data_IF_589918248724
#
_entry.id   IF_589918248724
#
_cell.length_a   1.000
_cell.length_b   1.000
_cell.length_c   1.000
_cell.angle_alpha   90.00
_cell.angle_beta   90.00
_cell.angle_gamma   90.00
#
_symmetry.space_group_name_H-M   'P 1'
#
loop_
_entity.id
_entity.type
_entity.pdbx_description
1 polymer ?
#
# COMPACT_ATOMS: atom_id res chain seq x y z
N UNK A 1 7.84 28.31 -9.08
CA UNK A 1 7.41 27.48 -9.90
C UNK A 1 8.39 26.02 -10.25
N UNK A 2 7.79 24.86 -10.20
CA UNK A 2 8.59 23.40 -10.36
C UNK A 2 8.49 23.20 -11.77
N UNK A 3 10.19 23.33 -12.05
CA UNK A 3 10.52 23.32 -13.21
C UNK A 3 10.88 21.38 -13.27
N UNK A 4 10.66 20.66 -14.67
CA UNK A 4 11.45 20.09 -15.06
C UNK A 4 12.46 19.68 -14.21
N UNK A 5 12.61 18.25 -13.37
CA UNK A 5 13.74 17.95 -12.79
C UNK A 5 14.16 16.32 -13.64
N UNK A 6 15.70 16.40 -14.12
CA UNK A 6 16.14 15.44 -14.42
C UNK A 6 15.95 14.16 -13.76
N UNK A 7 15.50 12.68 -13.67
CA UNK A 7 15.91 11.53 -13.03
C UNK A 7 16.55 10.61 -13.92
N UNK A 8 17.18 9.81 -13.08
CA UNK A 8 17.81 9.01 -13.92
C UNK A 8 17.21 7.94 -13.58
N UNK A 9 16.49 6.74 -14.37
CA UNK A 9 15.91 5.26 -14.40
C UNK A 9 17.00 4.13 -14.56
N UNK A 10 16.79 3.20 -14.06
CA UNK A 10 17.13 1.90 -14.42
C UNK A 10 15.84 1.04 -14.37
N UNK A 11 15.92 -0.35 -15.07
CA UNK A 11 15.27 -1.01 -14.93
C UNK A 11 13.63 -0.55 -14.88
N UNK A 12 13.68 0.34 -16.52
CA UNK A 12 12.98 1.17 -16.72
C UNK A 12 11.75 1.43 -15.50
N UNK A 13 11.98 2.19 -14.22
CA UNK A 13 11.19 2.42 -13.52
C UNK A 13 11.71 3.00 -12.15
N UNK A 14 11.39 3.80 -11.27
CA UNK A 14 11.45 4.77 -10.06
C UNK A 14 10.61 4.57 -8.93
N UNK A 15 10.68 4.73 -7.41
CA UNK A 15 10.14 4.68 -6.34
C UNK A 15 9.04 6.38 -6.21
N UNK A 16 8.22 6.04 -6.06
CA UNK A 16 7.89 7.25 -5.00
C UNK A 16 7.91 6.21 -3.43
N UNK A 17 7.69 7.54 -2.51
CA UNK A 17 7.94 7.09 -1.58
C UNK A 17 7.81 8.14 -0.44
N UNK A 18 6.93 8.09 0.64
CA UNK A 18 6.85 9.07 1.92
C UNK A 18 7.39 8.52 3.27
N UNK A 19 7.98 7.02 2.91
CA UNK A 19 8.86 6.72 4.33
C UNK A 19 9.84 5.89 3.51
N UNK A 20 10.85 6.54 3.00
CA UNK A 20 12.07 6.24 2.40
C UNK A 20 12.91 4.78 3.39
N UNK A 21 12.69 3.91 2.51
CA UNK A 21 13.56 2.48 3.05
C UNK A 21 12.16 1.48 3.75
N UNK A 22 11.17 2.28 3.93
CA UNK A 22 10.10 1.56 4.45
C UNK A 22 9.88 0.32 3.59
N UNK A 23 10.27 -1.17 4.14
CA UNK A 23 9.07 -2.55 3.60
C UNK A 23 7.81 -2.32 2.81
N UNK A 24 7.94 -3.18 1.39
CA UNK A 24 5.99 -3.19 1.18
C UNK A 24 6.23 -4.34 0.52
N UNK A 25 5.03 -4.88 -0.03
CA UNK A 25 4.63 -5.52 -0.64
C UNK A 25 5.59 -6.99 -1.35
N UNK A 26 6.95 -6.16 -1.63
CA UNK A 26 7.58 -6.66 -2.57
C UNK A 26 7.31 -6.90 -4.03
N UNK A 27 6.94 -8.39 -4.27
CA UNK A 27 6.56 -9.19 -5.84
C UNK A 27 5.15 -8.96 -5.87
N UNK A 28 4.61 -8.80 -4.91
CA UNK A 28 2.83 -8.96 -5.04
C UNK A 28 2.06 -7.75 -5.46
N UNK A 29 2.76 -7.14 -6.03
CA UNK A 29 2.33 -5.50 -7.05
C UNK A 29 1.00 -5.90 -7.24
N UNK A 30 0.26 -4.87 -7.48
CA UNK A 30 -1.39 -4.28 -7.43
C UNK A 30 -1.05 -3.10 -8.07
N UNK A 31 -1.60 -3.07 -9.53
CA UNK A 31 -1.74 -1.68 -9.99
C UNK A 31 -1.48 -2.39 -11.90
N UNK A 32 -1.07 -1.35 -12.82
CA UNK A 32 -0.90 -1.18 -13.69
C UNK A 32 0.08 -0.84 -14.80
N UNK A 33 0.18 -0.61 -15.99
CA UNK A 33 1.56 -0.46 -16.73
C UNK A 33 2.04 0.70 -16.44
N UNK A 34 1.86 1.75 -15.50
CA UNK A 34 2.14 2.72 -15.38
C UNK A 34 2.52 3.14 -13.96
N UNK A 35 1.90 2.51 -12.98
CA UNK A 35 2.25 2.26 -11.56
C UNK A 35 1.85 1.07 -10.95
N UNK A 36 2.54 0.27 -9.67
CA UNK A 36 2.47 -0.41 -9.02
C UNK A 36 2.70 -0.24 -7.85
N UNK A 37 1.28 -0.37 -6.41
CA UNK A 37 1.40 0.06 -5.33
C UNK A 37 2.35 -1.11 -4.96
N UNK A 38 3.22 -0.39 -4.22
CA UNK A 38 3.96 -1.46 -3.56
C UNK A 38 4.11 -1.43 -2.10
N UNK A 39 2.89 -0.43 -1.40
CA UNK A 39 2.67 -0.82 0.19
C UNK A 39 1.72 0.63 0.64
N UNK A 40 1.63 0.93 2.08
CA UNK A 40 1.02 1.39 2.38
C UNK A 40 1.70 3.06 1.62
N UNK A 41 2.81 2.89 2.06
CA UNK A 41 3.76 4.29 1.13
C UNK A 41 4.89 4.22 0.23
N UNK A 42 4.11 3.72 -0.32
CA UNK A 42 5.10 3.13 -1.55
C UNK A 42 4.30 2.85 -3.14
N UNK A 43 4.56 3.17 -3.97
CA UNK A 43 4.57 2.71 -5.37
C UNK A 43 5.63 2.99 -6.18
N UNK A 44 5.63 1.91 -7.02
CA UNK A 44 6.78 1.76 -8.18
C UNK A 44 6.16 2.61 -9.91
N UNK A 45 6.99 3.57 -9.95
CA UNK A 45 6.62 4.06 -11.69
C UNK A 45 7.14 3.49 -12.53
N UNK A 46 6.34 3.14 -13.40
CA UNK A 46 7.27 2.41 -15.09
C UNK A 46 7.29 3.48 -15.84
N UNK A 47 8.65 3.61 -16.75
CA UNK A 47 9.03 4.00 -17.85
C UNK A 47 9.05 3.27 -19.16
N UNK A 48 8.78 3.69 -20.16
CA UNK A 48 9.37 3.47 -21.78
C UNK A 48 10.73 2.84 -21.76
N UNK A 49 11.27 3.60 -21.16
CA UNK A 49 12.85 4.14 -21.40
C UNK A 49 12.89 3.16 -20.26
N UNK A 50 14.39 1.69 -20.15
CA UNK A 50 14.99 1.37 -19.47
C UNK A 50 15.98 1.45 -18.82
N UNK A 51 16.98 2.25 -19.31
CA UNK A 51 18.01 2.55 -18.73
C UNK A 51 18.04 4.57 -19.28
N UNK A 52 18.27 5.45 -18.46
CA UNK A 52 18.54 6.81 -18.81
C UNK A 52 17.81 7.43 -17.99
N UNK A 53 17.84 8.72 -18.52
CA UNK A 53 17.34 10.10 -18.03
C UNK A 53 15.41 10.13 -18.44
N UNK A 54 14.76 10.71 -17.91
CA UNK A 54 13.44 11.07 -17.58
C UNK A 54 13.26 12.72 -17.32
N UNK A 55 12.24 13.05 -17.60
CA UNK A 55 11.95 14.92 -16.53
C UNK A 55 10.98 14.47 -16.21
N UNK A 56 11.39 14.23 -14.64
CA UNK A 56 10.07 13.94 -13.77
C UNK A 56 9.70 15.63 -12.84
N UNK A 57 8.00 16.08 -12.31
CA UNK A 57 8.04 17.12 -11.57
C UNK A 57 6.55 16.40 -10.32
N UNK A 58 6.66 17.42 -9.37
CA UNK A 58 5.68 16.82 -8.25
C UNK A 58 4.78 17.91 -8.63
N UNK A 59 3.48 18.19 -8.24
CA UNK A 59 2.21 19.13 -8.21
C UNK A 59 1.72 18.71 -7.10
N UNK A 60 2.08 19.80 -6.27
CA UNK A 60 1.04 19.73 -4.72
C UNK A 60 -0.50 20.83 -5.09
N UNK A 61 -1.64 19.92 -5.25
CA UNK A 61 -2.48 20.60 -5.08
C UNK A 61 -3.57 20.67 -3.60
N UNK A 62 -4.96 21.51 -4.09
CA UNK A 62 -5.11 21.41 -2.69
C UNK A 62 -6.63 20.65 -3.06
N UNK A 63 -6.96 20.30 -4.44
CA UNK A 63 -8.11 19.22 -4.80
C UNK A 63 -7.22 18.69 -5.77
N UNK A 64 -8.55 17.40 -6.40
CA UNK A 64 -8.46 16.34 -7.17
C UNK A 64 -8.07 17.30 -8.50
N UNK A 65 -7.22 17.07 -9.58
CA UNK A 65 -7.83 17.87 -11.29
C UNK A 65 -9.07 17.54 -11.38
N UNK A 66 -9.53 18.64 -12.03
CA UNK A 66 -10.80 18.91 -12.42
C UNK A 66 -10.96 17.68 -14.29
N UNK A 67 -10.20 18.27 -14.46
CA UNK A 67 -9.78 17.01 -16.04
C UNK A 67 -8.54 16.94 -16.42
N UNK A 68 -8.57 15.81 -16.94
CA UNK A 68 -7.53 14.76 -17.83
C UNK A 68 -6.68 16.14 -19.23
N UNK A 69 -5.74 16.72 -19.03
CA UNK A 69 -4.90 17.60 -19.79
C UNK A 69 -4.85 16.59 -21.26
N UNK A 70 -5.36 17.00 -22.20
CA UNK A 70 -5.12 15.95 -23.69
C UNK A 70 -3.65 16.40 -23.93
N UNK A 71 -3.07 15.01 -24.19
CA UNK A 71 -1.16 14.66 -25.25
C UNK A 71 -0.37 14.13 -23.77
N UNK A 72 -1.61 13.26 -22.87
CA UNK A 72 -0.73 12.24 -22.22
C UNK A 72 -1.00 10.94 -22.63
N UNK A 73 0.10 10.12 -22.47
CA UNK A 73 0.18 8.51 -23.18
C UNK A 73 -0.67 7.74 -21.79
N UNK A 74 -0.24 7.96 -20.63
CA UNK A 74 -1.01 7.02 -19.81
C UNK A 74 -1.23 7.74 -18.54
N UNK A 75 -2.14 7.58 -17.71
CA UNK A 75 -2.45 8.10 -15.90
C UNK A 75 -3.25 7.15 -15.33
N UNK A 76 -2.71 7.28 -14.25
CA UNK A 76 -2.85 6.17 -12.65
C UNK A 76 -2.93 6.83 -11.65
N UNK A 77 -3.69 6.47 -10.72
CA UNK A 77 -4.03 6.92 -9.27
C UNK A 77 -3.70 6.04 -8.45
N UNK A 78 -3.07 6.17 -7.47
CA UNK A 78 -2.68 5.52 -6.24
C UNK A 78 -2.73 6.47 -4.58
N UNK A 79 -3.48 5.72 -3.61
CA UNK A 79 -3.32 6.01 -2.54
C UNK A 79 -1.74 6.10 -1.42
N UNK A 80 -1.34 7.31 -0.77
CA UNK A 80 -0.31 6.52 -0.08
C UNK A 80 -0.88 7.04 1.26
N UNK A 81 0.29 7.02 2.49
CA UNK A 81 -0.14 7.25 3.63
C UNK A 81 1.19 8.09 3.79
N UNK A 82 0.91 9.59 4.16
CA UNK A 82 2.23 10.52 4.52
C UNK A 82 2.52 11.10 5.61
N UNK A 83 3.25 10.04 6.61
CA UNK A 83 3.04 10.33 8.22
C UNK A 83 3.76 12.15 8.45
N UNK A 84 4.96 11.70 7.54
CA UNK A 84 5.46 13.17 8.05
C UNK A 84 5.34 14.25 6.96
N UNK A 85 4.24 14.11 6.28
CA UNK A 85 4.19 15.14 5.14
C UNK A 85 5.22 15.38 4.19
N UNK A 86 5.64 14.43 3.95
CA UNK A 86 7.29 14.34 3.29
C UNK A 86 7.20 13.57 1.57
N UNK A 87 7.32 13.44 0.88
CA UNK A 87 7.27 12.79 -0.52
C UNK A 87 8.47 12.61 -1.29
N UNK A 88 9.37 11.45 -1.41
CA UNK A 88 10.80 11.22 -2.51
C UNK A 88 10.23 10.37 -4.02
N UNK A 89 10.98 10.76 -5.04
CA UNK A 89 10.88 10.24 -6.16
C UNK A 89 12.05 9.93 -6.09
N UNK A 90 12.79 8.68 -6.32
CA UNK A 90 13.92 7.74 -6.81
C UNK A 90 13.99 6.83 -7.72
N UNK A 91 15.58 7.48 -8.11
CA UNK A 91 15.43 6.02 -9.13
C UNK A 91 16.21 5.14 -9.00
N UNK A 92 15.93 3.90 -8.97
CA UNK A 92 16.16 2.82 -8.37
C UNK A 92 17.77 2.67 -8.26
N UNK A 93 18.62 3.01 -9.39
CA UNK A 93 20.39 3.31 -8.94
C UNK A 93 20.59 4.45 -9.23
N UNK A 94 19.88 5.46 -9.52
CA UNK A 94 19.92 6.74 -10.29
C UNK A 94 20.42 7.44 -8.40
N UNK A 95 19.30 7.09 -7.55
CA UNK A 95 18.94 7.93 -6.42
C UNK A 95 18.18 8.98 -6.56
N UNK A 96 17.83 10.09 -5.71
CA UNK A 96 17.37 10.95 -5.70
C UNK A 96 18.13 12.61 -5.96
N UNK A 97 17.15 13.51 -6.47
CA UNK A 97 17.01 14.32 -6.64
C UNK A 97 16.69 15.65 -6.27
N UNK A 98 17.14 17.00 -6.30
CA UNK A 98 17.08 18.16 -5.15
C UNK A 98 15.83 18.16 -5.18
N UNK A 99 14.89 18.04 -6.70
CA UNK A 99 13.69 18.78 -7.07
C UNK A 99 12.74 18.20 -6.50
N UNK A 100 13.20 16.66 -6.33
CA UNK A 100 11.58 15.48 -6.41
C UNK A 100 12.67 14.88 -4.95
N UNK A 101 13.71 15.12 -3.71
CA UNK A 101 13.71 14.78 -2.50
C UNK A 101 13.06 15.37 -1.52
N UNK A 102 12.35 14.66 -0.72
CA UNK A 102 11.63 15.28 0.66
C UNK A 102 10.56 16.43 0.26
N UNK A 103 9.70 16.38 -0.74
CA UNK A 103 8.90 17.58 -1.35
C UNK A 103 8.12 17.41 -0.25
N UNK A 104 7.24 18.75 -0.24
CA UNK A 104 6.31 18.60 0.86
C UNK A 104 4.96 18.45 0.77
N UNK A 105 4.15 17.72 1.20
CA UNK A 105 3.07 16.63 0.66
C UNK A 105 2.28 17.44 2.09
N UNK A 106 0.35 16.70 1.84
CA UNK A 106 -0.40 17.15 2.77
C UNK A 106 0.53 16.06 3.87
N UNK A 107 0.24 16.20 5.20
CA UNK A 107 0.16 14.88 6.17
C UNK A 107 -1.45 14.09 5.94
N UNK A 108 -1.33 12.97 5.97
CA UNK A 108 -2.10 11.99 6.05
C UNK A 108 -2.36 11.29 5.43
N UNK A 109 -3.13 10.72 4.33
CA UNK A 109 -3.94 10.11 3.59
C UNK A 109 -3.72 10.84 2.26
N UNK A 110 -2.28 10.64 1.43
CA UNK A 110 -2.62 11.80 0.02
C UNK A 110 -2.97 10.92 -1.16
N UNK A 111 -3.62 11.50 -2.10
CA UNK A 111 -3.57 10.93 -3.49
C UNK A 111 -2.56 11.12 -4.49
N UNK A 112 -2.17 10.46 -5.48
CA UNK A 112 -0.87 10.72 -6.08
C UNK A 112 -1.53 10.26 -7.48
N UNK A 113 -1.65 11.00 -8.56
CA UNK A 113 -1.81 10.86 -9.82
C UNK A 113 -0.87 11.24 -10.93
N UNK A 114 -0.45 9.87 -11.16
CA UNK A 114 0.80 9.69 -12.17
C UNK A 114 0.32 10.07 -13.64
N UNK A 115 1.06 10.71 -14.25
CA UNK A 115 0.73 11.65 -15.64
C UNK A 115 1.86 10.97 -16.51
N UNK A 116 2.33 10.62 -17.45
CA UNK A 116 3.22 9.96 -18.15
C UNK A 116 3.10 10.33 -19.64
N UNK A 117 4.22 11.12 -20.96
CA UNK A 117 3.96 10.83 -22.20
C UNK A 117 5.24 10.84 -22.66
N UNK A 118 5.70 10.69 -23.63
CA UNK A 118 6.64 10.53 -25.05
C UNK A 118 7.26 9.36 -24.33
N UNK A 119 6.55 8.24 -23.96
CA UNK A 119 6.49 6.33 -23.47
C UNK A 119 6.81 5.61 -24.99
N UNK A 120 8.05 5.98 -25.44
CA UNK A 120 9.09 5.54 -25.86
C UNK A 120 9.29 3.89 -25.82
N UNK A 121 9.10 3.15 -26.63
CA UNK A 121 9.91 1.48 -26.00
C UNK A 121 11.88 1.71 -26.51
N UNK A 122 12.39 1.58 -25.65
CA UNK A 122 13.99 1.66 -25.81
C UNK A 122 13.99 1.32 -27.11
N UNK A 123 13.76 0.26 -27.53
CA UNK A 123 14.01 -0.54 -28.95
C UNK A 123 13.82 0.42 -29.77
N UNK A 124 12.96 1.30 -30.36
CA UNK A 124 12.49 2.30 -31.30
C UNK A 124 12.58 4.17 -30.47
N UNK A 125 13.27 4.00 -29.47
CA UNK A 125 13.94 5.61 -28.88
C UNK A 125 15.41 6.08 -29.72
N UNK A 126 15.39 7.21 -30.40
CA UNK A 126 16.03 7.61 -30.73
C UNK A 126 16.97 9.19 -30.16
N UNK A 127 18.50 9.39 -30.37
CA UNK A 127 18.84 10.57 -29.53
C UNK A 127 17.87 11.97 -30.03
N UNK A 128 17.07 12.19 -31.30
CA UNK A 128 16.50 13.08 -31.54
C UNK A 128 14.91 13.17 -31.23
N UNK A 129 14.55 12.08 -30.30
CA UNK A 129 13.03 12.03 -29.51
C UNK A 129 13.15 12.93 -28.46
N UNK A 130 12.24 13.84 -28.06
CA UNK A 130 11.82 14.23 -26.84
C UNK A 130 12.17 13.33 -25.28
N UNK A 131 12.23 13.79 -24.57
CA UNK A 131 12.62 12.85 -23.13
C UNK A 131 11.29 12.60 -22.39
N UNK A 132 10.93 11.43 -22.07
CA UNK A 132 9.97 10.61 -21.55
C UNK A 132 9.71 11.81 -20.30
N UNK A 133 8.61 12.03 -20.12
CA UNK A 133 7.95 13.14 -18.77
C UNK A 133 6.88 12.38 -17.85
N UNK A 134 7.21 12.73 -16.62
CA UNK A 134 5.83 12.59 -15.96
C UNK A 134 5.67 13.25 -14.51
N UNK A 135 4.52 13.34 -14.81
CA UNK A 135 4.21 14.22 -13.98
C UNK A 135 3.12 14.01 -12.42
N UNK A 136 3.72 14.18 -11.57
CA UNK A 136 2.74 13.66 -10.46
C UNK A 136 2.14 14.31 -9.40
N UNK A 137 0.62 14.60 -9.79
CA UNK A 137 -0.28 15.44 -9.12
C UNK A 137 -0.09 15.19 -7.79
N UNK A 138 -0.70 15.82 -6.32
CA UNK A 138 -0.86 15.26 -5.07
C UNK A 138 -1.61 16.41 -4.30
N UNK A 139 -2.49 15.53 -4.16
CA UNK A 139 -3.86 16.12 -2.86
C UNK A 139 -4.11 15.47 -1.78
N UNK A 140 -4.25 15.76 -0.76
CA UNK A 140 -4.87 15.22 0.45
C UNK A 140 -6.29 13.97 0.51
N UNK A 141 -6.57 13.88 1.01
CA UNK A 141 -7.81 12.90 1.01
C UNK A 141 -8.15 12.01 2.32
N UNK A 142 -9.13 11.89 2.65
CA UNK A 142 -9.81 10.89 3.63
C UNK A 142 -10.26 9.55 3.44
N UNK A 143 -9.80 9.22 2.43
CA UNK A 143 -10.87 8.40 1.55
C UNK A 143 -9.40 7.43 1.03
N UNK A 144 -9.00 5.64 1.54
CA UNK A 144 -8.36 4.99 0.97
C UNK A 144 -9.33 4.35 -0.11
N UNK A 145 -8.88 4.53 -1.17
CA UNK A 145 -9.67 3.56 -2.31
C UNK A 145 -8.55 3.05 -3.23
N UNK A 146 -8.93 1.70 -4.01
CA UNK A 146 -7.75 0.92 -4.97
C UNK A 146 -7.31 1.95 -5.84
N UNK A 147 -5.60 1.56 -6.20
CA UNK A 147 -5.36 2.13 -7.31
C UNK A 147 -6.19 1.96 -8.36
N UNK A 148 -6.36 3.34 -9.57
CA UNK A 148 -7.17 3.41 -10.57
C UNK A 148 -6.27 3.69 -11.95
N UNK A 149 -6.54 3.00 -12.85
CA UNK A 149 -5.93 3.52 -14.58
C UNK A 149 -7.16 4.73 -14.49
N UNK A 150 -7.03 5.83 -14.96
CA UNK A 150 -7.75 6.80 -15.47
C UNK A 150 -7.33 6.86 -17.45
N UNK A 151 -5.89 6.37 -17.99
CA UNK A 151 -5.53 6.53 -18.99
C UNK A 151 -4.79 5.27 -19.16
N UNK A 152 -5.34 4.15 -20.08
CA UNK A 152 -4.52 3.29 -20.07
C UNK A 152 -3.00 3.12 -21.23
N UNK A 153 -1.98 2.65 -20.30
CA UNK A 153 -0.67 2.57 -21.42
C UNK A 153 -1.20 2.25 -22.54
N UNK A 154 -0.46 2.61 -23.78
CA UNK A 154 -0.68 1.76 -24.74
C UNK A 154 0.67 0.59 -24.86
N UNK A 155 1.53 1.10 -24.03
CA UNK A 155 2.40 -0.41 -23.53
C UNK A 155 2.12 -1.29 -23.25
N UNK A 156 0.93 -1.75 -22.24
CA UNK A 156 0.08 -2.35 -21.02
C UNK A 156 1.23 -3.74 -21.00
N UNK A 157 1.75 -4.20 -20.15
CA UNK A 157 2.27 -5.45 -19.46
C UNK A 157 1.00 -5.94 -19.06
N UNK A 158 1.03 -7.27 -19.48
CA UNK A 158 0.12 -8.45 -18.72
C UNK A 158 0.71 -8.71 -17.46
N UNK A 159 0.79 -7.84 -16.62
CA UNK A 159 1.23 -8.63 -15.13
C UNK A 159 0.25 -9.27 -14.73
N UNK A 160 0.46 -10.56 -13.86
CA UNK A 160 0.10 -11.58 -13.20
C UNK A 160 -0.35 -10.88 -11.65
N UNK A 161 -1.45 -10.63 -11.52
CA UNK A 161 -1.96 -9.97 -10.15
C UNK A 161 -2.19 -11.05 -9.26
N UNK A 162 -1.17 -11.01 -7.73
CA UNK A 162 -1.79 -12.07 -6.95
C UNK A 162 -2.28 -11.54 -5.56
N UNK A 163 -3.49 -11.42 -5.86
CA UNK A 163 -4.38 -10.68 -4.53
C UNK A 163 -4.33 -11.70 -3.40
N UNK A 164 -4.40 -13.10 -3.10
CA UNK A 164 -4.02 -13.84 -2.44
C UNK A 164 -2.82 -13.65 -1.66
N UNK A 165 -1.93 -13.19 -2.28
CA UNK A 165 -0.80 -13.11 -1.56
C UNK A 165 -0.69 -11.77 -1.12
N UNK A 166 -0.87 -10.76 -2.13
CA UNK A 166 -1.39 -9.65 -1.30
C UNK A 166 -2.02 -9.24 -0.09
N UNK A 167 -3.05 -10.12 0.27
CA UNK A 167 -3.83 -10.31 1.31
C UNK A 167 -3.14 -11.04 2.74
N UNK A 168 -2.55 -12.21 2.61
CA UNK A 168 -1.52 -12.86 3.16
C UNK A 168 -0.63 -11.43 3.75
N UNK A 169 0.34 -10.95 2.63
CA UNK A 169 1.07 -9.93 3.41
C UNK A 169 0.90 -8.32 4.23
N UNK A 170 -0.77 -8.46 3.86
CA UNK A 170 -1.82 -7.13 4.17
C UNK A 170 -1.56 -7.54 5.80
N UNK A 171 -2.33 -8.76 5.92
CA UNK A 171 -2.47 -9.53 7.23
C UNK A 171 -1.17 -9.50 8.01
N UNK A 172 -0.43 -10.39 7.79
CA UNK A 172 0.78 -10.05 8.05
C UNK A 172 1.61 -8.70 8.91
N UNK A 173 1.44 -8.01 7.88
CA UNK A 173 1.80 -6.50 8.19
C UNK A 173 0.39 -5.52 9.63
N UNK A 174 -0.70 -6.12 9.36
CA UNK A 174 -1.02 -5.32 10.65
C UNK A 174 -1.12 -6.08 11.48
N UNK A 175 -0.87 -7.59 12.11
CA UNK A 175 -0.18 -8.00 12.99
C UNK A 175 1.41 -8.58 12.94
N UNK A 176 2.35 -7.03 12.85
CA UNK A 176 3.65 -7.96 12.89
C UNK A 176 3.98 -8.49 13.98
N UNK A 177 4.93 -9.87 13.30
CA UNK A 177 5.51 -10.47 14.79
C UNK A 177 7.18 -9.92 15.04
N UNK A 178 7.72 -9.26 16.02
CA UNK A 178 9.34 -9.60 16.22
C UNK A 178 9.73 -10.49 15.52
N UNK A 179 10.96 -10.24 14.88
CA UNK A 179 11.43 -11.16 14.44
C UNK A 179 12.61 -12.22 16.18
N UNK A 180 12.69 -13.28 16.31
CA UNK A 180 13.30 -13.43 17.13
C UNK A 180 14.98 -13.95 16.84
N UNK A 181 15.06 -13.13 16.03
CA UNK A 181 16.25 -13.56 15.51
C UNK A 181 16.72 -11.98 16.40
N UNK A 182 18.11 -12.06 17.03
CA UNK A 182 18.81 -10.96 17.90
C UNK A 182 19.27 -10.40 16.67
N UNK A 183 18.77 -8.72 17.15
CA UNK A 183 19.42 -7.76 16.28
C UNK A 183 20.72 -7.27 16.33
N UNK A 184 21.18 -7.60 15.33
CA UNK A 184 22.90 -7.34 15.34
C UNK A 184 23.27 -6.38 15.60
N UNK A 185 21.94 -5.40 15.20
CA UNK A 185 22.16 -3.62 15.42
C UNK A 185 21.84 -2.91 16.37
N UNK A 186 21.68 -2.18 17.06
CA UNK A 186 21.24 -1.77 17.82
C UNK A 186 19.94 -1.15 17.40
N UNK A 187 19.08 -0.99 17.96
CA UNK A 187 17.03 -0.31 17.43
C UNK A 187 17.58 0.93 16.76
N UNK A 188 17.29 1.45 15.57
CA UNK A 188 17.20 2.29 15.05
C UNK A 188 16.34 3.44 16.01
N UNK A 189 16.87 4.50 16.02
CA UNK A 189 16.18 5.64 16.69
C UNK A 189 14.81 6.23 15.97
N UNK A 190 13.92 6.16 16.58
CA UNK A 190 12.01 6.58 16.17
C UNK A 190 12.36 7.01 14.83
N UNK A 191 11.78 6.70 13.81
CA UNK A 191 11.51 6.93 12.38
C UNK A 191 10.81 8.45 11.93
N UNK A 192 11.40 9.79 11.85
CA UNK A 192 10.39 10.69 12.52
C UNK A 192 9.94 10.57 11.07
N UNK A 193 9.75 9.54 10.24
CA UNK A 193 9.01 9.43 8.63
C UNK A 193 7.59 8.26 9.17
N UNK A 194 7.85 8.03 10.47
CA UNK A 194 7.18 6.98 10.91
C UNK A 194 5.69 7.37 12.06
N UNK A 195 6.25 8.57 12.58
CA UNK A 195 5.08 9.47 13.61
C UNK A 195 3.96 9.81 12.72
N UNK A 196 2.72 9.13 13.45
CA UNK A 196 1.12 9.53 13.20
C UNK A 196 0.52 10.24 14.31
N UNK A 197 1.42 10.62 15.12
CA UNK A 197 0.60 11.01 16.09
C UNK A 197 -0.09 12.47 15.78
N UNK A 198 -1.25 12.83 16.00
CA UNK A 198 -2.27 13.74 15.33
C UNK A 198 -2.90 13.74 14.66
N UNK A 199 -2.58 12.43 13.95
CA UNK A 199 -3.32 12.56 12.37
C UNK A 199 -4.37 11.99 12.45
N UNK A 200 -5.37 12.35 11.55
CA UNK A 200 -6.41 11.83 11.73
C UNK A 200 -7.02 10.26 11.22
N UNK A 201 -8.22 9.33 11.84
CA UNK A 201 -8.53 8.45 11.30
C UNK A 201 -9.20 8.66 9.72
N UNK A 202 -9.16 7.78 9.13
CA UNK A 202 -9.56 7.32 7.87
C UNK A 202 -10.45 6.23 7.52
N UNK A 203 -10.55 6.50 5.65
CA UNK A 203 -12.23 5.55 5.31
C UNK A 203 -11.75 4.75 4.90
N UNK A 204 -11.88 3.11 4.39
CA UNK A 204 -11.16 2.55 3.52
C UNK A 204 -12.36 2.17 2.48
N UNK A 205 -12.71 2.93 1.47
CA UNK A 205 -13.61 2.27 0.52
C UNK A 205 -13.52 1.58 -0.74
N UNK A 206 -14.71 0.18 -0.63
CA UNK A 206 -14.34 -0.51 -2.01
C UNK A 206 -15.42 -0.74 -2.58
N UNK A 207 -16.14 -0.79 -4.05
CA UNK A 207 -16.96 -0.69 -4.50
C UNK A 207 -16.40 -2.05 -5.46
N UNK A 208 -18.44 -2.80 -5.63
CA UNK A 208 -18.55 -3.95 -5.99
C UNK A 208 -19.37 -4.31 -6.82
N UNK A 209 -19.67 -4.17 -8.22
CA UNK A 209 -20.30 -4.12 -9.05
C UNK A 209 -21.64 -5.09 -9.16
N UNK A 210 -21.24 -6.65 -8.17
CA UNK A 210 -22.17 -7.62 -7.94
C UNK A 210 -22.31 -7.46 -6.31
N UNK A 211 -23.70 -8.03 -5.82
CA UNK A 211 -23.78 -8.32 -5.12
C UNK A 211 -22.39 -9.10 -3.97
N UNK A 212 -21.92 -8.68 -2.76
CA UNK A 212 -20.52 -9.52 -1.93
C UNK A 212 -21.22 -9.60 -0.24
N UNK A 213 -20.91 -10.70 0.24
CA UNK A 213 -21.44 -11.23 1.50
C UNK A 213 -20.44 -10.46 2.60
N UNK A 214 -20.44 -10.11 3.06
CA UNK A 214 -19.40 -9.61 4.31
C UNK A 214 -19.41 -10.78 5.19
N UNK A 215 -18.24 -11.46 5.47
CA UNK A 215 -17.70 -12.44 6.43
C UNK A 215 -17.42 -11.88 8.11
N UNK A 216 -18.95 -12.36 8.33
CA UNK A 216 -19.69 -11.94 9.54
C UNK A 216 -18.82 -12.93 10.22
N UNK A 217 -18.67 -12.79 11.94
CA UNK A 217 -17.87 -13.32 12.36
C UNK A 217 -16.53 -13.48 12.97
N UNK A 218 -15.92 -14.55 13.19
CA UNK A 218 -14.12 -14.07 13.65
C UNK A 218 -13.18 -14.85 12.37
N UNK A 219 -12.81 -13.22 12.05
CA UNK A 219 -11.49 -13.86 11.40
C UNK A 219 -10.06 -13.93 12.11
N UNK A 220 -9.48 -15.03 11.74
CA UNK A 220 -8.05 -15.56 11.97
C UNK A 220 -7.04 -14.42 11.91
N UNK A 221 -6.52 -14.01 12.71
CA UNK A 221 -5.23 -13.81 12.65
C UNK A 221 -3.59 -13.63 13.39
N UNK A 222 -3.18 -14.84 13.22
CA UNK A 222 -2.92 -16.26 14.35
C UNK A 222 -2.91 -16.09 15.72
N UNK A 223 -2.29 -15.04 16.67
CA UNK A 223 -2.27 -15.16 18.20
C UNK A 223 -3.59 -13.85 18.25
N UNK A 224 -4.02 -13.16 17.23
CA UNK A 224 -5.08 -12.38 17.43
C UNK A 224 -6.39 -12.65 16.32
N UNK A 225 -7.30 -12.01 16.51
CA UNK A 225 -8.57 -12.52 15.52
C UNK A 225 -9.08 -10.80 15.68
N UNK A 226 -10.13 -10.81 14.47
CA UNK A 226 -10.75 -9.87 14.37
C UNK A 226 -12.06 -9.78 14.23
N UNK A 227 -13.21 -9.34 15.26
CA UNK A 227 -14.54 -9.89 15.60
C UNK A 227 -15.19 -9.13 14.78
N UNK A 228 -16.16 -9.28 13.37
CA UNK A 228 -16.48 -7.96 12.57
C UNK A 228 -18.21 -9.36 13.30
N UNK A 229 -18.83 -8.29 13.99
CA UNK A 229 -20.09 -8.55 14.49
C UNK A 229 -21.31 -7.34 13.62
N UNK A 230 -22.42 -7.99 13.37
CA UNK A 230 -23.62 -7.01 12.77
C UNK A 230 -23.89 -6.19 14.05
N UNK A 231 -24.34 -4.28 13.55
CA UNK A 231 -24.92 -3.51 14.48
C UNK A 231 -26.25 -3.64 14.49
N UNK A 232 -26.76 -3.60 12.68
CA UNK A 232 -27.89 -3.46 12.21
C UNK A 232 -27.63 -3.99 10.59
N UNK A 233 -28.45 -4.05 9.65
CA UNK A 233 -28.58 -4.77 8.56
C UNK A 233 -27.72 -4.42 7.69
N UNK A 234 -26.84 -3.06 8.11
CA UNK A 234 -25.87 -2.53 6.79
C UNK A 234 -24.49 -2.21 7.53
N UNK A 235 -24.79 -2.44 8.96
CA UNK A 235 -23.76 -1.69 9.71
C UNK A 235 -23.35 -2.69 10.66
N UNK A 236 -21.88 -2.74 10.64
CA UNK A 236 -20.92 -3.94 11.67
C UNK A 236 -20.05 -3.25 11.94
N UNK A 237 -19.49 -4.08 13.20
CA UNK A 237 -18.69 -3.53 14.53
C UNK A 237 -17.09 -4.61 13.78
N UNK A 238 -16.37 -3.52 13.73
CA UNK A 238 -14.92 -3.87 13.66
C UNK A 238 -13.78 -4.22 14.85
N UNK A 239 -13.54 -5.36 15.39
CA UNK A 239 -12.75 -4.87 16.80
C UNK A 239 -11.61 -6.10 16.70
N UNK A 240 -10.33 -5.53 17.44
CA UNK A 240 -9.44 -6.50 17.43
C UNK A 240 -9.64 -7.33 18.74
N UNK A 241 -8.83 -8.32 18.77
CA UNK A 241 -9.27 -9.08 20.27
C UNK A 241 -7.78 -10.10 20.21
N UNK A 242 -7.64 -10.40 21.05
CA UNK A 242 -6.55 -11.77 21.69
C UNK A 242 -7.61 -13.04 21.14
N UNK A 243 -6.48 -13.97 19.88
CA UNK A 243 -7.53 -15.20 20.18
C UNK A 243 -7.41 -15.94 21.18
N UNK A 244 -8.50 -17.18 21.58
CA UNK A 244 -8.83 -17.52 22.45
C UNK A 244 -7.78 -18.55 22.44
N UNK A 245 -7.20 -18.91 21.44
CA UNK A 245 -5.83 -20.14 21.38
C UNK A 245 -5.27 -19.87 20.14
N UNK A 246 -4.04 -18.84 21.09
CA UNK A 246 -3.18 -18.57 19.95
C UNK A 246 -2.24 -19.42 19.97
N UNK A 247 -1.60 -19.63 18.47
CA UNK A 247 -1.33 -20.04 17.66
C UNK A 247 0.73 -21.07 18.65
N UNK A 248 1.41 -19.54 18.85
CA UNK A 248 2.43 -18.79 19.01
C UNK A 248 2.92 -19.67 20.34
N UNK A 249 4.44 -19.73 20.99
CA UNK A 249 4.46 -20.13 22.18
C UNK A 249 4.93 -18.58 22.79
N UNK A 250 5.01 -17.74 22.46
CA UNK A 250 4.60 -16.36 22.82
C UNK A 250 3.48 -15.78 22.29
N UNK A 251 2.66 -15.35 23.00
CA UNK A 251 1.38 -14.96 22.77
C UNK A 251 1.47 -13.52 21.96
N UNK A 252 0.92 -12.43 20.78
CA UNK A 252 1.01 -11.36 20.91
C UNK A 252 -0.28 -10.94 21.66
N UNK A 253 -0.02 -9.88 22.19
CA UNK A 253 -0.62 -9.34 22.95
C UNK A 253 -1.35 -7.44 22.78
N UNK A 254 -0.11 -7.36 21.79
CA UNK A 254 -0.78 -5.57 21.73
C UNK A 254 -1.15 -5.50 20.40
N UNK A 255 -2.54 -5.20 20.49
CA UNK A 255 -3.51 -5.31 19.17
C UNK A 255 -3.03 -4.07 18.24
N UNK A 256 -2.97 -4.61 16.86
CA UNK A 256 -2.82 -3.50 15.97
C UNK A 256 -4.00 -1.92 16.07
N UNK A 257 -5.07 -2.48 16.92
CA UNK A 257 -5.68 -0.99 17.05
C UNK A 257 -6.77 -1.40 18.37
N UNK A 258 -6.81 -0.60 19.21
CA UNK A 258 -7.12 -0.93 20.15
C UNK A 258 -8.54 0.21 20.11
N UNK A 259 -9.12 0.90 19.36
CA UNK A 259 -10.40 1.41 18.84
C UNK A 259 -10.98 0.58 17.69
N UNK A 260 -12.21 0.44 18.20
CA UNK A 260 -13.37 -0.68 17.23
C UNK A 260 -13.59 0.74 16.79
N UNK A 261 -13.81 -0.02 15.10
CA UNK A 261 -14.07 0.97 13.80
C UNK A 261 -15.12 0.02 13.14
N UNK A 262 -15.84 0.64 12.25
CA UNK A 262 -17.16 0.64 12.05
C UNK A 262 -16.89 0.38 10.56
N UNK A 263 -17.71 -0.45 9.95
CA UNK A 263 -17.99 -1.45 8.75
C UNK A 263 -19.47 -1.06 8.09
N UNK A 264 -19.46 -0.72 7.22
CA UNK A 264 -20.61 -0.28 6.34
C UNK A 264 -20.62 -0.89 4.85
N UNK A 265 -22.11 -1.67 4.63
CA UNK A 265 -22.21 -1.84 3.33
C UNK A 265 -23.38 -1.33 2.80
N UNK A 266 -23.25 -0.39 1.95
CA UNK A 266 -24.53 0.03 1.04
C UNK A 266 -24.81 -0.74 -0.23
N UNK A 267 -26.06 -0.55 -0.70
CA UNK A 267 -26.54 -0.79 -1.69
C UNK A 267 -26.60 0.09 -2.63
N UNK A 268 -26.13 0.57 -3.65
CA UNK A 268 -26.38 1.88 -4.60
C UNK A 268 -26.54 1.16 -6.17
N UNK A 269 -26.46 1.91 -7.04
CA UNK A 269 -27.27 1.92 -8.59
C UNK A 269 -26.38 1.23 -9.37
N UNK A 270 -24.72 1.56 -8.98
CA UNK A 270 -23.88 0.80 -9.49
C UNK A 270 -22.83 -0.19 -8.46
N UNK A 271 -24.22 -1.04 -7.77
CA UNK A 271 -23.76 -1.63 -7.37
C UNK A 271 -23.46 -1.61 -5.59
N UNK A 272 -22.83 -2.08 -5.12
CA UNK A 272 -22.13 -2.41 -3.41
C UNK A 272 -20.79 -1.41 -3.34
N UNK A 273 -21.85 -0.55 -2.05
CA UNK A 273 -20.17 -0.17 -0.90
C UNK A 273 -19.69 -0.62 -0.28
N UNK A 274 -18.31 -1.14 0.29
CA UNK A 274 -18.01 -0.98 1.58
C UNK A 274 -17.23 0.32 1.89
N UNK A 275 -17.51 0.10 3.47
CA UNK A 275 -16.78 1.77 4.00
C UNK A 275 -16.59 1.21 4.83
N UNK A 276 -15.03 1.14 5.13
CA UNK A 276 -14.53 0.87 6.92
C UNK A 276 -13.77 2.31 7.33
N UNK A 277 -14.79 2.55 8.27
CA UNK A 277 -14.84 3.80 9.20
C UNK A 277 -13.53 4.16 10.03
N UNK A 278 -13.13 5.00 10.74
CA UNK A 278 -12.15 5.21 11.82
C UNK A 278 -11.15 3.93 11.67
N UNK A 279 -10.43 4.26 10.58
CA UNK A 279 -9.39 3.71 10.28
C UNK A 279 -7.88 4.16 10.77
N UNK A 280 -7.09 3.35 11.45
CA UNK A 280 -5.47 4.10 11.71
C UNK A 280 -5.12 4.13 10.16
N UNK A 281 -4.71 5.36 9.75
CA UNK A 281 -3.78 5.58 8.53
C UNK A 281 -3.03 4.83 8.01
N UNK A 282 -2.59 4.55 8.97
CA UNK A 282 -0.73 3.46 8.35
C UNK A 282 -1.73 1.74 8.14
N UNK A 283 -2.59 1.77 8.78
CA UNK A 283 -3.82 0.33 8.30
C UNK A 283 -4.54 0.36 6.91
N UNK A 284 -4.73 1.56 6.68
CA UNK A 284 -5.91 1.91 5.54
C UNK A 284 -5.40 0.72 4.40
N UNK A 285 -4.64 0.82 3.87
CA UNK A 285 -3.69 0.25 2.70
C UNK A 285 -4.07 -1.23 2.65
N UNK A 286 -3.50 -1.80 4.02
CA UNK A 286 -3.52 -3.59 4.22
C UNK A 286 -5.48 -3.56 4.72
N UNK A 287 -5.59 -3.18 5.00
CA UNK A 287 -7.19 -3.32 5.36
C UNK A 287 -7.90 -3.49 4.13
N UNK A 288 -7.79 -2.73 3.18
CA UNK A 288 -8.13 -2.06 1.88
C UNK A 288 -7.51 -3.54 0.96
N UNK A 289 -6.92 -3.86 0.87
CA UNK A 289 -6.10 -5.32 0.34
C UNK A 289 -7.04 -6.16 0.89
N UNK A 290 -7.07 -6.17 1.67
CA UNK A 290 -7.82 -7.78 3.01
C UNK A 290 -9.35 -7.79 2.38
N UNK A 291 -9.88 -5.99 2.47
CA UNK A 291 -11.41 -6.16 1.88
C UNK A 291 -11.56 -6.77 0.74
N UNK A 292 -10.36 -6.37 -0.60
CA UNK A 292 -10.62 -6.95 -1.66
C UNK A 292 -10.52 -8.45 -1.55
N UNK A 293 -9.73 -8.85 -1.03
CA UNK A 293 -9.40 -10.85 -0.92
C UNK A 293 -10.83 -11.43 0.10
N UNK A 294 -11.27 -10.59 0.92
CA UNK A 294 -12.20 -10.49 1.66
C UNK A 294 -13.78 -11.39 1.01
N UNK A 295 -14.20 -9.71 0.05
CA UNK A 295 -14.84 -9.42 -0.69
C UNK A 295 -15.31 -10.30 -1.93
N UNK A 296 -14.00 -10.96 -2.69
CA UNK A 296 -13.84 -11.70 -3.62
C UNK A 296 -13.67 -13.19 -3.39
N UNK A 297 -13.34 -13.55 -2.21
CA UNK A 297 -13.03 -15.07 -1.98
C UNK A 297 -13.71 -15.16 -0.37
N UNK A 298 -14.77 -15.08 -0.18
CA UNK A 298 -15.88 -15.83 1.07
C UNK A 298 -14.88 -16.97 2.15
N UNK A 299 -14.41 -16.93 3.16
CA UNK A 299 -14.09 -17.99 4.01
C UNK A 299 -12.65 -18.40 3.49
N UNK A 300 -11.93 -18.05 2.90
CA UNK A 300 -10.58 -18.24 2.64
C UNK A 300 -9.47 -17.18 3.02
N UNK A 301 -8.74 -17.95 4.01
CA UNK A 301 -7.31 -16.57 4.50
C UNK A 301 -6.29 -17.31 4.57
N UNK A 302 -5.73 -17.08 2.94
CA UNK A 302 -4.54 -16.76 2.87
C UNK A 302 -2.87 -17.47 3.12
N UNK A 303 -3.51 -16.20 4.68
CA UNK A 303 -2.32 -16.01 5.72
C UNK A 303 -2.05 -16.84 6.64
N UNK A 304 -3.30 -17.71 6.86
CA UNK A 304 -3.01 -18.67 8.30
C UNK A 304 -2.22 -19.93 7.87
N UNK A 305 -2.21 -20.21 6.34
CA UNK A 305 -1.33 -21.37 6.71
C UNK A 305 0.21 -20.43 6.36
N UNK A 306 1.18 -19.20 6.11
CA UNK A 306 2.18 -18.93 6.78
C UNK A 306 2.06 -18.47 7.65
N UNK A 307 0.77 -18.69 8.73
CA UNK A 307 0.94 -18.04 10.21
C UNK A 307 1.14 -19.56 10.87
N UNK A 308 0.70 -20.47 10.51
CA UNK A 308 0.99 -21.92 11.31
C UNK A 308 2.56 -22.62 10.42
N UNK A 309 2.87 -22.13 9.71
CA UNK A 309 4.20 -22.52 9.63
C UNK A 309 4.96 -22.22 10.09
N UNK A 310 5.51 -20.78 10.58
CA UNK A 310 5.82 -19.57 11.02
C UNK A 310 5.80 -20.21 12.53
N UNK A 311 4.47 -20.82 13.00
CA UNK A 311 4.45 -20.72 14.45
C UNK A 311 4.79 -22.52 14.84
N UNK A 312 4.73 -23.26 13.53
CA UNK A 312 5.55 -24.62 14.12
C UNK A 312 6.90 -24.35 13.96
N UNK A 313 7.61 -23.59 13.17
CA UNK A 313 9.16 -23.20 13.20
C UNK A 313 9.61 -22.62 14.45
N UNK A 314 8.59 -22.05 15.06
CA UNK A 314 8.87 -21.09 16.81
C UNK A 314 9.02 -22.14 17.56
N UNK A 315 7.94 -22.63 17.59
CA UNK A 315 8.19 -23.50 19.11
C UNK A 315 9.13 -25.31 18.50
N UNK A 316 9.47 -25.47 17.16
CA UNK A 316 10.35 -26.22 17.13
C UNK A 316 11.74 -25.45 17.49
N UNK A 317 12.35 -23.90 17.43
CA UNK A 317 13.50 -23.25 18.54
C UNK A 317 12.75 -23.17 19.62
N UNK A 318 11.79 -22.98 20.17
CA UNK A 318 11.64 -22.97 22.12
C UNK A 318 12.11 -24.25 22.36
N UNK A 319 11.59 -25.30 21.95
CA UNK A 319 12.21 -26.65 22.13
C UNK A 319 13.50 -27.15 22.17
N UNK A 320 14.22 -26.13 21.29
CA UNK A 320 15.60 -26.73 21.58
C UNK A 320 16.57 -26.09 22.53
N UNK A 321 16.08 -25.03 23.23
CA UNK A 321 16.58 -24.38 24.46
C UNK A 321 17.26 -23.52 24.01
N UNK A 322 17.90 -22.15 25.13
CA UNK A 322 18.90 -21.54 24.96
C UNK A 322 20.21 -22.39 24.19
N UNK A 323 21.13 -22.06 23.48
CA UNK A 323 22.52 -22.81 23.49
C UNK A 323 23.44 -22.60 24.68
N UNK A 324 23.94 -23.28 25.41
CA UNK A 324 24.62 -23.40 26.32
C UNK A 324 25.88 -22.51 26.73
N UNK A 325 25.25 -21.41 27.32
CA UNK A 325 26.67 -20.39 27.52
C UNK A 325 27.75 -20.94 28.00
N UNK A 326 28.89 -19.97 26.73
CA UNK A 326 30.09 -20.46 26.81
C UNK A 326 30.84 -19.47 27.19
#
# INVERSE_FOLDING_TARGET
MTGWTRLFISYNQYEVSTVPGASGMAIYNLGDGLLHVGGPNTFTGFCGVHTGWIEARAHILSEPPEQVDTGWDAISEATLWSPSGRLSVIGLMGGTEAGLAGVAVPRGLIRVRVHARGRLHEAVHSDGDPPERHALHIWAVSEQTPSRTLLADPQRRGWQQKPAKAAEWAMLSLAPRPSGRPAILPPLPDDPYQDDSGLSRVTVVRHRPAPVEVPVGVLPAGDLEVRLEPVDGETFSWTWATADEPIFPQPLVALPDDEQSTVRLTRGPDGFTLRHEAVLGRHAFALGVLWDHLLDTAGRYPWMDTLREQAAQAHALADKGPPPAG
#
